data_IF_679047039484
#
_entry.id   IF_679047039484
#
_cell.length_a   1.000
_cell.length_b   1.000
_cell.length_c   1.000
_cell.angle_alpha   90.00
_cell.angle_beta   90.00
_cell.angle_gamma   90.00
#
_symmetry.space_group_name_H-M   'P 1'
#
loop_
_entity.id
_entity.type
_entity.pdbx_description
1 polymer ?
#
# COMPACT_ATOMS: atom_id res chain seq x y z
N UNK A 1 1.03 27.09 -1.16
CA UNK A 1 1.09 25.60 -0.52
C UNK A 1 -0.04 25.87 0.40
N UNK A 2 -0.99 25.10 0.88
CA UNK A 2 -1.79 25.31 1.69
C UNK A 2 -1.40 24.27 2.53
N UNK A 3 -0.63 24.92 3.65
CA UNK A 3 -0.23 24.04 5.13
C UNK A 3 -1.62 23.88 6.30
N UNK A 4 -1.51 22.11 5.64
CA UNK A 4 -2.73 21.43 6.51
C UNK A 4 -1.94 21.15 7.54
N UNK A 5 -2.29 21.53 8.68
CA UNK A 5 -2.12 21.30 10.26
C UNK A 5 -3.02 20.60 10.46
N UNK A 6 -2.25 19.01 10.45
CA UNK A 6 -2.99 17.91 11.48
C UNK A 6 -3.11 18.21 13.01
N UNK A 7 -4.08 18.95 13.63
CA UNK A 7 -3.77 18.71 15.20
C UNK A 7 -4.08 17.51 15.38
N UNK A 8 -3.28 16.70 16.59
CA UNK A 8 -3.48 15.60 17.35
C UNK A 8 -4.34 15.58 18.85
N UNK A 9 -5.02 16.61 17.90
CA UNK A 9 -6.84 16.02 18.84
C UNK A 9 -7.28 14.74 18.85
N UNK A 10 -6.95 13.79 19.57
CA UNK A 10 -7.17 12.06 20.20
C UNK A 10 -9.33 12.24 20.37
N UNK A 11 -9.87 13.57 21.18
CA UNK A 11 -11.17 13.58 21.16
C UNK A 11 -12.18 13.86 20.16
N UNK A 12 -11.28 14.58 18.79
CA UNK A 12 -12.03 14.89 18.01
C UNK A 12 -12.20 13.86 17.11
N UNK A 13 -11.27 12.82 16.80
CA UNK A 13 -11.28 11.37 16.04
C UNK A 13 -12.43 10.59 16.26
N UNK A 14 -12.89 10.59 17.50
CA UNK A 14 -14.19 9.60 17.68
C UNK A 14 -15.30 10.33 17.68
N UNK A 15 -15.22 11.48 17.74
CA UNK A 15 -16.74 12.44 17.66
C UNK A 15 -17.41 11.93 16.27
N UNK A 16 -16.47 12.47 15.26
CA UNK A 16 -16.77 12.17 13.67
C UNK A 16 -17.16 10.62 13.25
N UNK A 17 -17.70 9.93 14.46
CA UNK A 17 -18.69 8.69 14.10
C UNK A 17 -19.99 8.88 14.08
N UNK A 18 -20.49 9.66 14.65
CA UNK A 18 -22.17 10.11 14.72
C UNK A 18 -22.84 10.92 13.53
N UNK A 19 -21.31 11.69 12.85
CA UNK A 19 -22.25 12.63 11.43
C UNK A 19 -21.80 12.18 10.30
N UNK A 20 -21.57 10.57 9.92
CA UNK A 20 -21.23 10.22 8.33
C UNK A 20 -22.37 9.74 8.08
N UNK A 21 -23.34 11.07 7.53
CA UNK A 21 -24.61 10.40 6.84
C UNK A 21 -23.96 9.49 5.61
N UNK A 22 -24.59 8.43 5.41
CA UNK A 22 -23.74 7.47 3.72
C UNK A 22 -23.66 8.40 2.54
N UNK A 23 -22.67 9.30 2.45
CA UNK A 23 -23.13 9.94 1.02
C UNK A 23 -23.46 8.72 0.08
N UNK A 24 -24.56 8.66 -0.66
CA UNK A 24 -25.35 7.76 -1.77
C UNK A 24 -24.52 8.69 -2.54
N UNK A 25 -23.22 7.75 -3.35
CA UNK A 25 -23.01 8.73 -4.65
C UNK A 25 -23.66 8.22 -5.62
N UNK A 26 -24.73 9.00 -6.54
CA UNK A 26 -25.56 8.88 -7.20
C UNK A 26 -25.33 7.74 -8.36
N UNK A 27 -23.44 7.94 -8.73
CA UNK A 27 -22.98 7.16 -9.87
C UNK A 27 -22.50 5.78 -9.07
N UNK A 28 -22.61 5.22 -7.58
CA UNK A 28 -22.20 4.35 -7.41
C UNK A 28 -22.12 3.09 -8.12
N UNK A 29 -23.97 3.08 -8.46
CA UNK A 29 -24.18 1.82 -8.93
C UNK A 29 -23.80 1.88 -10.37
N UNK A 30 -23.54 2.50 -10.94
CA UNK A 30 -23.13 2.96 -12.57
C UNK A 30 -21.72 2.59 -12.75
N UNK A 31 -20.91 2.54 -11.33
CA UNK A 31 -19.52 2.79 -11.07
C UNK A 31 -19.09 1.37 -10.96
N UNK A 32 -20.24 0.82 -10.04
CA UNK A 32 -19.81 -1.11 -10.15
C UNK A 32 -20.16 -2.04 -11.19
N UNK A 33 -21.80 -1.80 -11.82
CA UNK A 33 -21.49 -1.99 -13.32
C UNK A 33 -20.38 -2.24 -14.29
N UNK A 34 -20.09 -1.04 -14.25
CA UNK A 34 -18.73 -0.78 -14.93
C UNK A 34 -17.69 -1.14 -14.47
N UNK A 35 -16.97 -2.02 -13.08
CA UNK A 35 -16.41 -2.66 -12.79
C UNK A 35 -16.13 -3.83 -13.39
N UNK A 36 -17.62 -4.38 -13.25
CA UNK A 36 -18.05 -5.15 -13.11
C UNK A 36 -17.90 -6.17 -14.79
N UNK A 37 -17.83 -5.13 -15.78
CA UNK A 37 -17.56 -5.74 -17.25
C UNK A 37 -15.66 -5.91 -17.42
N UNK A 38 -15.13 -5.25 -16.37
CA UNK A 38 -13.50 -5.99 -16.54
C UNK A 38 -13.23 -7.02 -16.37
N UNK A 39 -14.37 -8.14 -15.54
CA UNK A 39 -14.45 -9.44 -15.21
C UNK A 39 -14.77 -10.08 -16.15
N UNK A 40 -15.47 -9.79 -17.33
CA UNK A 40 -16.13 -10.71 -18.73
C UNK A 40 -14.35 -10.31 -19.34
N UNK A 41 -13.60 -9.83 -19.38
CA UNK A 41 -12.31 -9.79 -20.36
C UNK A 41 -11.31 -10.56 -19.64
N UNK A 42 -10.98 -11.24 -20.87
CA UNK A 42 -9.50 -12.20 -20.76
C UNK A 42 -8.65 -12.13 -20.32
N UNK A 43 -7.66 -11.73 -18.82
CA UNK A 43 -6.85 -11.47 -18.00
C UNK A 43 -5.59 -10.65 -19.22
N UNK A 44 -5.34 -11.88 -19.71
CA UNK A 44 -4.59 -11.23 -21.21
C UNK A 44 -4.86 -9.83 -21.85
N UNK A 45 -6.01 -10.06 -22.25
CA UNK A 45 -6.52 -8.59 -23.49
C UNK A 45 -6.28 -7.64 -21.94
N UNK A 46 -7.18 -7.71 -21.01
CA UNK A 46 -6.74 -6.54 -19.90
C UNK A 46 -5.51 -5.77 -19.79
N UNK A 47 -4.58 -7.25 -19.71
CA UNK A 47 -3.39 -6.54 -19.50
C UNK A 47 -2.46 -6.10 -20.46
N UNK A 48 -3.16 -6.47 -21.62
CA UNK A 48 -2.42 -5.75 -22.72
C UNK A 48 -2.95 -4.27 -23.04
N UNK A 49 -4.21 -3.85 -22.91
CA UNK A 49 -4.89 -2.83 -22.64
C UNK A 49 -4.70 -1.86 -21.91
N UNK A 50 -4.29 -2.20 -20.83
CA UNK A 50 -3.80 -1.22 -19.71
C UNK A 50 -2.60 -0.52 -20.19
N UNK A 51 -1.65 -1.22 -20.76
CA UNK A 51 0.18 -1.07 -21.02
C UNK A 51 -0.12 -0.60 -22.38
N UNK A 52 -1.26 -0.08 -23.02
CA UNK A 52 -1.12 0.33 -23.88
C UNK A 52 -1.87 1.67 -23.99
N UNK A 53 -2.84 1.98 -22.88
CA UNK A 53 -3.42 3.32 -22.58
C UNK A 53 -2.45 3.74 -21.29
N UNK A 54 -2.01 3.30 -20.39
CA UNK A 54 -1.36 3.72 -19.44
C UNK A 54 0.55 3.60 -19.36
N UNK A 55 1.11 4.75 -19.64
CA UNK A 55 2.79 4.26 -19.72
C UNK A 55 3.28 3.85 -18.02
N UNK A 56 2.73 4.21 -17.42
CA UNK A 56 2.94 4.31 -15.83
C UNK A 56 3.14 2.82 -15.65
N UNK A 57 2.49 2.28 -16.34
CA UNK A 57 2.34 0.81 -16.23
C UNK A 57 3.80 -0.23 -16.98
N UNK A 58 4.40 0.88 -17.34
CA UNK A 58 6.29 0.13 -17.38
C UNK A 58 7.20 1.00 -16.73
N UNK A 59 6.84 1.46 -15.09
CA UNK A 59 8.00 2.08 -14.81
C UNK A 59 8.78 1.12 -14.37
N UNK A 60 7.79 0.38 -13.66
CA UNK A 60 8.28 -1.64 -13.15
C UNK A 60 7.39 -2.80 -13.89
N UNK A 61 8.11 -3.43 -14.45
CA UNK A 61 7.39 -5.05 -14.54
C UNK A 61 8.02 -6.13 -14.30
N UNK A 62 7.69 -7.08 -14.22
CA UNK A 62 8.39 -8.13 -14.02
C UNK A 62 8.81 -8.88 -14.73
N UNK A 63 7.66 -8.71 -15.97
CA UNK A 63 7.92 -9.71 -17.48
C UNK A 63 8.42 -9.27 -18.39
N UNK A 64 9.03 -8.18 -18.03
CA UNK A 64 9.88 -7.43 -19.31
C UNK A 64 11.03 -6.61 -18.37
N UNK A 65 11.96 -6.92 -18.16
CA UNK A 65 12.80 -5.78 -17.48
C UNK A 65 13.32 -4.67 -17.98
N UNK A 66 13.76 -5.26 -19.33
CA UNK A 66 14.48 -4.21 -20.48
C UNK A 66 13.62 -3.02 -20.72
N UNK A 67 12.13 -3.09 -20.62
CA UNK A 67 11.18 -2.03 -20.61
C UNK A 67 10.89 -1.42 -19.17
N UNK A 68 11.45 -1.18 -18.10
CA UNK A 68 11.35 -0.63 -17.01
C UNK A 68 11.99 0.86 -17.26
N UNK A 69 10.90 1.56 -16.60
CA UNK A 69 11.41 2.84 -17.14
C UNK A 69 12.57 2.73 -15.78
N UNK A 70 12.06 2.83 -14.89
CA UNK A 70 13.11 2.82 -13.30
C UNK A 70 13.76 1.70 -13.32
N UNK A 71 15.66 2.12 -13.02
CA UNK A 71 16.26 1.09 -12.79
C UNK A 71 15.91 0.26 -11.21
N UNK A 72 15.62 0.55 -10.44
CA UNK A 72 15.40 -0.07 -9.31
C UNK A 72 14.29 -1.29 -9.32
N UNK A 73 14.80 -2.54 -8.89
CA UNK A 73 13.47 -3.52 -8.39
C UNK A 73 12.95 -3.72 -7.21
N UNK A 74 11.57 -3.16 -7.04
CA UNK A 74 11.16 -2.69 -6.01
C UNK A 74 10.49 -3.97 -5.94
N UNK A 75 10.36 -4.50 -4.73
CA UNK A 75 9.06 -5.56 -3.58
C UNK A 75 8.04 -5.51 -4.36
N UNK A 76 7.15 -3.79 -4.86
CA UNK A 76 5.97 -3.90 -5.20
C UNK A 76 6.01 -2.63 -6.12
N UNK A 77 5.31 -2.16 -6.67
CA UNK A 77 4.84 -0.95 -7.28
C UNK A 77 4.34 0.06 -6.58
N UNK A 78 4.32 -0.49 -5.55
CA UNK A 78 3.49 0.84 -4.10
C UNK A 78 4.80 1.36 -3.74
N UNK A 79 6.17 0.59 -3.66
CA UNK A 79 7.16 1.74 -3.78
C UNK A 79 7.23 3.34 -4.09
N UNK A 80 7.05 3.00 -5.65
CA UNK A 80 6.94 4.49 -6.24
C UNK A 80 5.75 5.34 -5.48
N UNK A 81 4.32 4.97 -5.61
CA UNK A 81 3.44 5.72 -5.07
C UNK A 81 4.06 6.35 -3.27
N UNK A 82 4.84 5.57 -2.69
CA UNK A 82 5.65 6.18 -1.25
C UNK A 82 6.86 7.10 -1.95
N UNK A 83 7.04 6.83 -2.17
CA UNK A 83 8.28 7.95 -3.00
C UNK A 83 7.78 9.33 -2.99
N UNK A 84 6.82 8.76 -4.16
CA UNK A 84 6.45 10.40 -4.38
C UNK A 84 6.05 10.75 -3.49
N UNK A 85 5.19 10.17 -2.44
CA UNK A 85 4.65 11.45 -1.32
C UNK A 85 5.80 12.13 -0.68
N UNK A 86 6.94 10.88 -0.28
CA UNK A 86 8.04 10.94 0.82
C UNK A 86 8.55 12.49 -0.37
N UNK A 87 8.93 12.63 -1.23
CA UNK A 87 9.50 13.45 -2.46
C UNK A 87 8.92 14.43 -2.54
N UNK A 88 7.41 14.56 -2.39
CA UNK A 88 6.71 15.68 -3.24
C UNK A 88 5.75 16.67 -2.30
N UNK A 89 5.55 15.67 -1.11
CA UNK A 89 4.55 16.10 -0.12
C UNK A 89 4.91 16.00 1.81
N UNK A 90 5.80 15.14 1.67
CA UNK A 90 6.22 14.71 3.38
C UNK A 90 7.25 14.33 3.33
N UNK A 91 8.17 15.10 4.13
CA UNK A 91 9.83 15.09 4.55
C UNK A 91 9.94 14.40 5.74
N UNK A 92 10.16 12.80 5.72
CA UNK A 92 10.28 12.00 6.85
C UNK A 92 11.59 12.50 7.10
N UNK A 93 12.22 12.64 8.41
CA UNK A 93 13.29 12.61 9.36
C UNK A 93 13.77 11.21 8.80
N UNK A 94 15.55 11.48 9.10
CA UNK A 94 16.17 10.38 8.77
C UNK A 94 16.71 9.39 9.56
N UNK A 95 16.24 9.68 10.76
CA UNK A 95 16.03 8.73 11.80
C UNK A 95 14.34 8.52 12.63
N UNK A 96 14.37 7.75 13.22
CA UNK A 96 12.97 7.37 13.70
C UNK A 96 12.56 6.28 13.71
N UNK A 97 11.08 6.23 13.87
CA UNK A 97 10.42 5.31 13.87
C UNK A 97 9.03 5.12 12.59
N UNK A 98 8.65 4.17 12.22
CA UNK A 98 8.01 4.50 11.26
C UNK A 98 6.72 3.03 11.33
N UNK A 99 5.38 3.30 11.25
CA UNK A 99 4.25 2.22 11.23
C UNK A 99 3.76 2.29 9.99
N UNK A 100 3.70 0.86 9.38
CA UNK A 100 3.05 0.57 8.27
C UNK A 100 1.90 -0.27 8.05
N UNK A 101 0.40 -0.18 7.88
CA UNK A 101 -0.52 -0.81 8.15
C UNK A 101 -1.01 -1.61 6.85
N UNK A 102 -1.02 -2.48 6.79
CA UNK A 102 -1.75 -3.51 5.64
C UNK A 102 -1.27 -3.32 4.40
N UNK A 103 0.59 -3.53 4.93
CA UNK A 103 1.70 -3.12 3.16
C UNK A 103 2.25 -4.70 2.90
N UNK A 104 1.80 -5.91 3.07
CA UNK A 104 2.03 -6.73 2.27
C UNK A 104 2.32 -6.51 0.70
N UNK A 105 3.18 -6.70 0.00
CA UNK A 105 4.47 -7.60 0.61
C UNK A 105 5.61 -6.30 1.20
N UNK A 106 5.62 -5.23 1.33
CA UNK A 106 6.38 -4.46 1.81
C UNK A 106 7.26 -3.52 0.88
N UNK A 107 6.07 -3.08 0.17
CA UNK A 107 6.44 -1.77 -1.22
C UNK A 107 7.19 -0.62 -0.31
N UNK A 108 6.11 0.02 0.29
CA UNK A 108 6.43 0.91 1.15
C UNK A 108 7.63 1.12 1.94
N UNK A 109 8.05 -0.07 2.99
CA UNK A 109 8.96 -0.37 3.74
C UNK A 109 9.81 -0.78 3.28
N UNK A 110 10.12 -1.19 1.71
CA UNK A 110 11.23 -0.97 1.12
C UNK A 110 11.81 0.70 0.83
N UNK A 111 10.91 1.38 0.24
CA UNK A 111 11.11 2.58 0.00
C UNK A 111 11.47 3.52 1.27
N UNK A 112 11.08 3.44 2.26
CA UNK A 112 12.08 3.80 3.28
C UNK A 112 12.95 3.42 3.88
N UNK A 113 13.17 1.97 3.77
CA UNK A 113 14.57 1.55 4.19
C UNK A 113 15.85 2.02 2.77
N UNK A 114 15.43 2.37 1.81
CA UNK A 114 15.98 2.99 0.62
C UNK A 114 16.28 4.11 0.84
N UNK A 115 15.45 4.97 1.56
CA UNK A 115 15.80 6.32 1.49
C UNK A 115 15.68 7.06 2.92
N UNK A 116 15.61 6.74 3.72
CA UNK A 116 15.85 6.71 5.60
C UNK A 116 16.72 5.69 6.36
N UNK A 117 17.24 6.13 8.04
CA UNK A 117 17.64 5.24 8.46
C UNK A 117 16.77 5.03 9.56
N UNK A 118 15.03 4.97 9.23
CA UNK A 118 14.05 4.94 10.03
C UNK A 118 14.27 3.46 10.34
N UNK A 119 13.30 3.21 11.41
CA UNK A 119 13.10 1.75 12.16
C UNK A 119 11.98 1.80 11.48
N UNK A 120 10.96 0.40 10.95
CA UNK A 120 9.75 0.52 10.19
C UNK A 120 9.13 -0.61 11.52
N UNK A 121 7.90 -0.31 11.65
CA UNK A 121 7.04 -1.65 12.46
C UNK A 121 5.73 -2.10 11.27
N UNK A 122 5.79 -3.18 10.92
CA UNK A 122 5.05 -3.57 10.04
C UNK A 122 3.69 -4.38 10.40
N UNK A 123 2.50 -4.22 10.23
CA UNK A 123 1.79 -5.24 10.20
C UNK A 123 0.80 -5.14 9.03
N UNK A 124 0.68 -7.08 8.10
CA UNK A 124 0.10 -7.45 7.44
C UNK A 124 -0.90 -8.68 7.56
N UNK A 125 -1.91 -8.43 6.68
CA UNK A 125 -3.27 -9.89 6.88
C UNK A 125 -2.35 -11.06 6.59
N UNK A 126 -2.07 -12.39 6.59
CA UNK A 126 -1.41 -13.09 6.68
C UNK A 126 -1.91 -14.69 6.41
N UNK A 127 -2.26 -14.94 5.15
CA UNK A 127 -2.90 -16.22 4.82
C UNK A 127 -2.25 -17.42 4.76
N UNK A 128 -2.47 -18.63 5.02
CA UNK A 128 -1.46 -19.73 4.49
C UNK A 128 -2.47 -20.64 3.08
N UNK A 129 -3.97 -20.06 3.08
CA UNK A 129 -4.39 -20.99 2.34
C UNK A 129 -4.84 -19.92 1.02
N UNK A 130 -5.10 -18.79 1.30
CA UNK A 130 -5.10 -17.74 0.43
C UNK A 130 -4.12 -17.31 -0.28
N UNK A 131 -3.62 -17.46 -1.41
CA UNK A 131 -2.72 -17.04 -2.17
C UNK A 131 -2.61 -15.83 -2.63
N UNK A 132 -4.00 -15.18 -3.04
CA UNK A 132 -4.13 -14.03 -3.25
C UNK A 132 -3.36 -12.80 -2.25
N UNK A 133 -3.85 -12.90 -1.16
CA UNK A 133 -3.11 -12.22 -0.14
C UNK A 133 -1.60 -12.24 0.01
N UNK A 134 -0.74 -11.03 -0.53
CA UNK A 134 0.43 -10.87 -0.63
C UNK A 134 1.33 -11.09 0.99
N UNK A 135 2.26 -12.30 1.13
CA UNK A 135 2.94 -12.44 2.46
C UNK A 135 4.24 -11.44 2.36
N UNK A 136 4.66 -11.07 3.62
CA UNK A 136 6.45 -10.31 3.13
C UNK A 136 7.05 -11.02 2.04
N UNK A 137 7.62 -10.14 1.91
CA UNK A 137 8.93 -10.28 0.81
C UNK A 137 10.32 -10.84 1.81
N UNK A 138 11.03 -11.59 1.11
CA UNK A 138 12.19 -12.25 1.77
C UNK A 138 13.12 -11.26 2.39
N UNK A 139 13.21 -9.78 1.38
CA UNK A 139 14.58 -8.80 1.62
C UNK A 139 13.58 -8.07 2.73
N UNK A 140 12.37 -8.34 2.52
CA UNK A 140 11.95 -7.32 4.26
C UNK A 140 11.99 -7.87 5.17
N UNK A 141 12.08 -9.20 5.39
CA UNK A 141 12.09 -9.52 6.46
C UNK A 141 13.48 -9.92 7.10
N UNK A 142 14.43 -10.10 6.02
CA UNK A 142 15.70 -10.55 6.50
C UNK A 142 16.27 -8.65 6.79
N UNK A 143 15.65 -7.69 6.78
CA UNK A 143 16.26 -6.64 7.13
C UNK A 143 16.01 -6.06 8.74
N UNK A 144 17.22 -6.01 9.01
CA UNK A 144 17.13 -6.20 10.14
C UNK A 144 16.59 -4.81 11.19
N UNK A 145 16.39 -3.73 10.42
CA UNK A 145 15.39 -2.51 10.93
C UNK A 145 13.69 -2.82 10.53
N UNK A 146 13.46 -4.03 9.81
CA UNK A 146 12.17 -4.13 10.18
C UNK A 146 11.54 -5.02 11.80
N UNK A 147 10.51 -4.51 11.66
CA UNK A 147 10.10 -5.15 13.18
C UNK A 147 8.70 -5.38 12.30
N UNK A 148 8.78 -6.59 12.18
CA UNK A 148 7.20 -7.27 11.36
C UNK A 148 6.78 -7.84 12.82
N UNK A 149 5.21 -7.20 13.06
CA UNK A 149 4.38 -7.71 13.65
C UNK A 149 3.42 -8.57 13.42
N UNK A 150 2.51 -9.52 13.97
CA UNK A 150 1.42 -10.55 13.00
C UNK A 150 0.29 -10.50 14.19
N UNK A 151 0.52 -10.22 15.55
CA UNK A 151 -0.70 -9.66 15.98
C UNK A 151 -0.65 -10.92 17.47
N UNK A 152 -1.47 -10.70 17.79
CA UNK A 152 -2.06 -12.23 19.22
C UNK A 152 -2.38 -13.48 18.68
N UNK A 153 -3.07 -13.21 17.75
CA UNK A 153 -3.61 -14.68 16.88
C UNK A 153 -2.34 -14.58 16.09
N UNK A 154 -1.85 -14.04 15.56
CA UNK A 154 -0.37 -14.10 14.41
C UNK A 154 -1.28 -14.86 12.87
N UNK A 155 -1.97 -14.10 12.72
CA UNK A 155 -3.07 -13.54 11.31
C UNK A 155 -2.41 -12.25 10.74
N UNK A 156 -1.85 -11.23 11.85
CA UNK A 156 -1.85 -9.93 11.22
C UNK A 156 -3.03 -9.12 10.94
N UNK A 157 -4.51 -10.03 11.13
CA UNK A 157 -5.53 -9.10 10.64
C UNK A 157 -6.11 -7.94 12.11
N UNK A 158 -6.03 -7.04 11.22
CA UNK A 158 -6.08 -5.74 12.20
C UNK A 158 -7.68 -4.97 12.45
N UNK A 159 -8.69 -5.95 12.15
CA UNK A 159 -10.17 -6.27 12.33
C UNK A 159 -10.27 -6.77 13.27
N UNK A 160 -9.34 -7.64 13.72
CA UNK A 160 -9.43 -8.30 15.50
C UNK A 160 -8.74 -7.66 16.33
N UNK A 161 -9.72 -7.75 17.41
CA UNK A 161 -9.15 -6.80 18.70
C UNK A 161 -7.56 -7.44 19.13
N UNK A 162 -7.62 -8.73 19.37
CA UNK A 162 -6.58 -9.50 19.81
C UNK A 162 -5.03 -9.03 18.79
N UNK A 163 -5.24 -8.03 17.58
CA UNK A 163 -4.12 -8.14 16.97
C UNK A 163 -3.54 -6.53 16.78
N UNK A 164 -4.64 -5.69 17.38
CA UNK A 164 -4.46 -4.44 17.80
C UNK A 164 -4.08 -3.81 19.21
#
# INVERSE_FOLDING_TARGET
MKNYIINSGHEKLFKLKEDFEEIEYEKKEELMNIKCEIDKIPSKKWEKAKKKVNKYEYIYTSSRRNRNICSILPVSRSYFKIYEILKDIIRLENEGVSGCIAEGPGGFIHCINDTTNITVHGITLISKTDKNIPFWNQNIINNDKNILCYGGDNTGDIYKLDNT
#
